data_IF_309349696974
#
_entry.id   IF_309349696974
#
_cell.length_a   1.000
_cell.length_b   1.000
_cell.length_c   1.000
_cell.angle_alpha   90.00
_cell.angle_beta   90.00
_cell.angle_gamma   90.00
#
_symmetry.space_group_name_H-M   'P 1'
#
loop_
_entity.id
_entity.type
_entity.pdbx_description
1 polymer ?
#
# COMPACT_ATOMS: atom_id res chain seq x y z
N UNK A 1 -83.42 -34.79 22.00
CA UNK A 1 -82.22 -34.89 21.22
C UNK A 1 -82.07 -33.74 20.77
N UNK A 2 -80.97 -32.94 21.57
CA UNK A 2 -80.67 -31.86 21.34
C UNK A 2 -79.01 -31.89 20.64
N UNK A 3 -78.55 -31.51 19.31
CA UNK A 3 -77.60 -31.38 18.62
C UNK A 3 -77.01 -30.22 19.13
N UNK A 4 -75.61 -30.51 19.76
CA UNK A 4 -75.29 -29.18 20.25
C UNK A 4 -74.56 -28.65 18.32
N UNK A 5 -74.72 -27.22 18.59
CA UNK A 5 -74.03 -26.44 17.27
C UNK A 5 -72.95 -25.86 18.44
N UNK A 6 -71.36 -26.14 17.58
CA UNK A 6 -70.34 -25.48 17.56
C UNK A 6 -69.68 -25.22 16.29
N UNK A 7 -70.18 -24.39 15.69
CA UNK A 7 -69.89 -22.77 14.95
C UNK A 7 -67.93 -21.94 15.87
N UNK A 8 -66.76 -22.89 15.92
CA UNK A 8 -65.96 -22.67 16.47
C UNK A 8 -65.14 -21.25 15.52
N UNK A 9 -65.15 -19.89 15.88
CA UNK A 9 -64.90 -18.70 14.75
C UNK A 9 -63.29 -18.53 15.51
N UNK A 10 -62.79 -19.30 16.42
CA UNK A 10 -61.12 -18.99 16.57
C UNK A 10 -60.16 -19.66 15.69
N UNK A 11 -60.64 -20.59 14.55
CA UNK A 11 -59.53 -21.03 13.68
C UNK A 11 -59.51 -20.35 12.38
N UNK A 12 -59.74 -18.96 11.96
CA UNK A 12 -59.88 -18.40 10.85
C UNK A 12 -58.88 -17.13 11.00
N UNK A 13 -58.57 -16.87 12.19
CA UNK A 13 -57.85 -15.30 12.61
C UNK A 13 -56.25 -15.71 12.60
N UNK A 14 -55.71 -17.19 12.89
CA UNK A 14 -54.35 -17.58 13.11
C UNK A 14 -53.73 -17.58 11.52
N UNK A 15 -54.60 -18.18 10.25
CA UNK A 15 -54.20 -18.40 9.22
C UNK A 15 -53.63 -16.84 8.26
N UNK A 16 -54.79 -15.32 8.87
CA UNK A 16 -54.27 -14.46 8.33
C UNK A 16 -52.88 -13.60 8.68
N UNK A 17 -53.10 -14.05 9.79
CA UNK A 17 -51.88 -12.92 10.57
C UNK A 17 -50.62 -13.87 10.34
N UNK A 18 -50.12 -15.27 10.33
CA UNK A 18 -49.22 -15.95 9.68
C UNK A 18 -48.94 -15.45 8.47
N UNK A 19 -49.46 -15.41 7.34
CA UNK A 19 -49.93 -15.29 6.22
C UNK A 19 -48.75 -13.57 5.56
N UNK A 20 -49.80 -12.44 6.53
CA UNK A 20 -48.90 -11.28 6.65
C UNK A 20 -47.46 -11.33 7.35
N UNK A 21 -47.35 -12.06 8.21
CA UNK A 21 -45.75 -11.92 8.94
C UNK A 21 -44.93 -12.69 7.97
N UNK A 22 -45.42 -13.93 7.08
CA UNK A 22 -44.56 -14.12 5.80
C UNK A 22 -44.66 -13.55 4.81
N UNK A 23 -45.60 -12.55 3.99
CA UNK A 23 -45.14 -11.67 3.64
C UNK A 23 -44.67 -10.37 3.69
N UNK A 24 -44.35 -10.20 4.98
CA UNK A 24 -43.36 -8.78 5.64
C UNK A 24 -42.23 -9.90 5.69
N UNK A 25 -41.63 -10.43 6.08
CA UNK A 25 -40.38 -11.47 5.94
C UNK A 25 -39.88 -11.43 4.45
N UNK A 26 -40.59 -12.11 3.32
CA UNK A 26 -40.73 -11.63 2.39
C UNK A 26 -40.36 -10.65 1.17
N UNK A 27 -40.93 -9.89 1.70
CA UNK A 27 -40.94 -8.30 1.69
C UNK A 27 -39.14 -7.92 2.20
N UNK A 28 -38.96 -7.78 3.22
CA UNK A 28 -38.23 -7.51 3.70
C UNK A 28 -36.74 -8.37 2.98
N UNK A 29 -36.27 -9.71 2.55
CA UNK A 29 -35.80 -10.20 2.08
C UNK A 29 -35.12 -10.04 0.62
N UNK A 30 -36.76 -9.82 0.03
CA UNK A 30 -36.46 -9.31 -1.09
C UNK A 30 -35.65 -7.86 -1.23
N UNK A 31 -36.14 -6.82 -0.71
CA UNK A 31 -36.07 -5.53 -0.62
C UNK A 31 -34.08 -5.15 -0.62
N UNK A 32 -33.68 -6.34 0.72
CA UNK A 32 -31.96 -6.45 0.91
C UNK A 32 -31.93 -7.36 -0.29
N UNK A 33 -31.82 -7.90 -0.49
CA UNK A 33 -31.00 -8.96 -1.82
C UNK A 33 -31.50 -8.01 -3.16
N UNK A 34 -32.35 -6.61 -3.31
CA UNK A 34 -32.00 -5.59 -4.61
C UNK A 34 -30.91 -4.92 -4.02
N UNK A 35 -31.20 -4.34 -2.72
CA UNK A 35 -30.39 -3.31 -2.28
C UNK A 35 -28.84 -3.93 -2.56
N UNK A 36 -28.26 -4.68 -2.18
CA UNK A 36 -27.18 -5.70 -1.97
C UNK A 36 -26.65 -6.17 -4.05
N UNK A 37 -27.57 -6.32 -4.80
CA UNK A 37 -27.18 -6.69 -6.21
C UNK A 37 -26.95 -5.20 -6.29
N UNK A 38 -28.07 -4.14 -6.17
CA UNK A 38 -27.98 -2.59 -6.93
C UNK A 38 -26.51 -1.82 -6.23
N UNK A 39 -26.44 -2.42 -5.22
CA UNK A 39 -24.87 -2.02 -4.85
C UNK A 39 -23.86 -2.46 -5.47
N UNK A 40 -23.83 -3.77 -5.66
CA UNK A 40 -22.57 -4.39 -6.39
C UNK A 40 -22.62 -4.10 -7.88
N UNK A 41 -23.93 -3.45 -8.41
CA UNK A 41 -24.53 -2.93 -9.91
C UNK A 41 -23.45 -1.83 -9.90
N UNK A 42 -23.98 -0.59 -8.68
CA UNK A 42 -23.21 0.47 -8.58
C UNK A 42 -21.58 0.76 -8.57
N UNK A 43 -21.15 -0.02 -7.50
CA UNK A 43 -19.85 0.06 -7.35
C UNK A 43 -19.28 -0.62 -8.25
N UNK A 44 -19.36 -1.49 -9.33
CA UNK A 44 -18.85 -2.05 -10.62
C UNK A 44 -19.15 -0.95 -11.70
N UNK A 45 -20.10 -0.46 -11.96
CA UNK A 45 -20.20 0.76 -12.48
C UNK A 45 -19.07 2.15 -12.41
N UNK A 46 -19.35 2.33 -10.80
CA UNK A 46 -18.21 3.52 -10.70
C UNK A 46 -16.38 3.17 -10.64
N UNK A 47 -16.57 1.77 -10.26
CA UNK A 47 -15.01 1.28 -10.78
C UNK A 47 -14.52 1.34 -12.66
N UNK A 48 -15.82 0.75 -13.43
CA UNK A 48 -15.32 0.72 -14.45
C UNK A 48 -15.14 2.70 -15.10
N UNK A 49 -15.71 3.13 -14.62
CA UNK A 49 -16.14 4.87 -14.95
C UNK A 49 -14.75 5.63 -14.56
N UNK A 50 -14.30 5.14 -13.53
CA UNK A 50 -12.77 5.35 -13.24
C UNK A 50 -11.97 4.81 -13.62
N UNK A 51 -11.60 3.57 -14.16
CA UNK A 51 -10.86 3.42 -15.07
C UNK A 51 -10.86 3.83 -16.64
N UNK A 52 -12.04 3.78 -16.96
CA UNK A 52 -11.86 4.52 -18.16
C UNK A 52 -11.08 6.28 -18.36
N UNK A 53 -11.36 6.45 -17.26
CA UNK A 53 -10.80 7.91 -16.84
C UNK A 53 -9.73 8.13 -16.92
N UNK A 54 -8.36 6.84 -16.91
CA UNK A 54 -7.04 6.21 -17.26
C UNK A 54 -6.64 6.36 -18.31
N UNK A 55 -7.64 5.30 -19.32
CA UNK A 55 -7.65 5.06 -20.33
C UNK A 55 -7.91 6.56 -21.43
N UNK A 56 -7.05 7.00 -21.15
CA UNK A 56 -7.31 8.43 -22.24
C UNK A 56 -6.78 8.42 -23.80
N UNK A 57 -6.60 7.92 -24.92
CA UNK A 57 -6.12 7.96 -25.74
C UNK A 57 -5.09 8.71 -26.32
N UNK A 58 -3.88 8.37 -25.80
CA UNK A 58 -2.70 9.05 -26.38
C UNK A 58 -2.63 8.75 -27.84
N UNK A 59 -2.35 10.20 -28.18
CA UNK A 59 -2.50 10.36 -30.33
C UNK A 59 -1.45 9.41 -30.16
N UNK A 60 -1.88 8.37 -31.21
CA UNK A 60 -1.20 7.41 -32.09
C UNK A 60 0.08 7.84 -32.64
N UNK A 61 1.33 7.47 -32.01
CA UNK A 61 2.31 7.66 -32.76
C UNK A 61 3.43 6.32 -33.50
N UNK A 62 2.98 6.58 -34.70
CA UNK A 62 2.95 5.62 -35.67
C UNK A 62 4.74 5.02 -35.29
N UNK A 63 4.56 3.70 -34.84
CA UNK A 63 6.02 2.86 -34.58
C UNK A 63 5.94 2.25 -35.80
N UNK A 64 6.83 2.96 -36.81
CA UNK A 64 7.81 1.51 -37.44
C UNK A 64 8.44 0.40 -36.86
N UNK A 65 7.55 -0.59 -37.07
CA UNK A 65 8.29 -1.94 -36.99
C UNK A 65 10.01 -2.00 -36.97
N UNK A 66 10.83 -2.00 -35.36
CA UNK A 66 11.66 -2.94 -35.11
C UNK A 66 12.49 -3.43 -33.83
N UNK A 67 11.96 -4.58 -34.20
CA UNK A 67 12.88 -5.77 -33.02
C UNK A 67 13.44 -4.97 -31.92
N UNK A 68 12.82 -5.56 -30.39
CA UNK A 68 13.38 -6.14 -29.64
C UNK A 68 12.17 -6.28 -28.15
N UNK A 69 11.91 -7.39 -27.83
CA UNK A 69 11.14 -8.33 -26.44
C UNK A 69 10.24 -7.50 -26.00
N UNK A 70 9.02 -7.74 -26.52
CA UNK A 70 8.05 -7.79 -25.21
C UNK A 70 8.13 -8.47 -24.10
N UNK A 71 8.96 -8.05 -23.14
CA UNK A 71 8.45 -8.14 -21.83
C UNK A 71 6.87 -7.68 -21.33
N UNK A 72 6.02 -8.50 -20.84
CA UNK A 72 4.62 -8.43 -20.91
C UNK A 72 4.36 -7.32 -19.86
N UNK A 73 3.54 -6.80 -20.67
CA UNK A 73 3.00 -5.13 -20.21
C UNK A 73 2.70 -5.38 -18.70
N UNK A 74 3.69 -4.37 -17.58
CA UNK A 74 3.58 -4.54 -16.20
C UNK A 74 2.11 -3.57 -16.03
N UNK A 75 1.65 -4.24 -15.25
CA UNK A 75 0.52 -3.80 -14.80
C UNK A 75 0.93 -2.50 -14.18
N UNK A 76 -0.17 -1.27 -14.25
CA UNK A 76 0.08 -0.05 -13.75
C UNK A 76 0.23 0.11 -13.27
N UNK A 77 0.28 -0.28 -11.72
CA UNK A 77 0.73 -0.85 -10.36
C UNK A 77 2.27 -1.12 -10.37
N UNK A 78 2.55 -2.00 -10.63
CA UNK A 78 4.13 -2.41 -10.70
C UNK A 78 4.30 -1.16 -11.37
N UNK A 79 4.68 -0.63 -13.03
CA UNK A 79 5.56 0.20 -13.72
C UNK A 79 5.08 1.59 -12.46
N UNK A 80 3.75 1.93 -11.85
CA UNK A 80 3.89 3.19 -10.67
C UNK A 80 4.85 3.00 -9.45
N UNK A 81 5.18 2.12 -9.14
CA UNK A 81 5.96 1.13 -7.63
C UNK A 81 7.31 1.36 -8.17
N UNK A 82 7.75 1.24 -9.49
CA UNK A 82 9.27 1.53 -9.71
C UNK A 82 9.84 2.41 -10.29
N UNK A 83 8.92 3.05 -10.74
CA UNK A 83 8.68 4.88 -10.79
C UNK A 83 8.94 5.50 -9.68
N UNK A 84 8.35 5.17 -8.27
CA UNK A 84 8.53 5.65 -7.14
C UNK A 84 10.08 5.65 -6.68
N UNK A 85 10.61 4.28 -6.73
CA UNK A 85 12.02 4.02 -6.61
C UNK A 85 13.32 4.42 -7.41
N UNK A 86 12.21 5.00 -8.45
CA UNK A 86 13.91 6.17 -9.46
C UNK A 86 14.24 6.74 -8.84
N UNK A 87 15.66 7.16 -8.56
CA UNK A 87 16.34 7.93 -7.83
C UNK A 87 16.56 9.20 -9.07
N UNK A 88 15.95 10.62 -8.61
CA UNK A 88 16.41 11.67 -9.35
C UNK A 88 17.37 12.57 -8.72
N UNK A 89 18.73 11.74 -9.55
CA UNK A 89 20.04 11.66 -9.40
C UNK A 89 20.74 12.68 -10.43
N UNK A 90 21.79 13.40 -10.65
CA UNK A 90 22.94 13.34 -11.83
C UNK A 90 23.89 12.43 -11.54
N UNK A 91 24.78 12.05 -12.44
CA UNK A 91 26.20 11.19 -12.19
C UNK A 91 27.04 11.93 -11.04
N UNK A 92 27.25 13.68 -11.74
CA UNK A 92 28.05 14.52 -10.29
C UNK A 92 27.73 14.19 -8.92
N UNK A 93 26.05 14.74 -8.72
CA UNK A 93 25.48 14.99 -7.70
C UNK A 93 25.41 13.65 -6.98
N UNK A 94 25.25 12.07 -7.15
CA UNK A 94 25.40 11.03 -6.68
C UNK A 94 26.97 11.16 -6.75
N UNK A 95 27.77 11.44 -7.43
CA UNK A 95 29.62 10.96 -7.05
C UNK A 95 29.34 11.76 -5.69
N UNK A 96 28.79 12.99 -5.29
CA UNK A 96 29.38 13.65 -4.41
C UNK A 96 28.38 13.40 -3.26
N UNK A 97 26.89 12.86 -3.50
CA UNK A 97 26.82 11.73 -2.59
C UNK A 97 27.45 10.55 -1.39
N UNK A 98 28.14 10.36 -2.65
CA UNK A 98 29.20 9.38 -2.37
C UNK A 98 29.76 9.50 -1.14
N UNK A 99 30.48 10.69 -1.38
CA UNK A 99 31.68 11.08 -0.40
C UNK A 99 31.19 10.59 1.03
N UNK A 100 29.91 10.86 1.21
CA UNK A 100 29.30 10.70 2.80
C UNK A 100 29.14 9.68 3.19
N UNK A 101 28.95 8.62 2.19
CA UNK A 101 28.81 7.03 2.59
C UNK A 101 29.79 6.53 3.65
N UNK A 102 31.23 6.63 3.66
CA UNK A 102 32.19 6.05 4.82
C UNK A 102 32.07 7.10 5.76
N UNK A 103 31.37 8.10 6.02
CA UNK A 103 31.04 8.52 7.53
C UNK A 103 29.68 8.17 7.70
N UNK A 104 28.83 8.23 7.31
CA UNK A 104 27.82 7.14 7.27
C UNK A 104 27.74 5.81 8.04
N UNK A 105 28.85 5.21 7.08
CA UNK A 105 28.91 3.83 7.45
C UNK A 105 29.69 3.56 8.86
N UNK A 106 30.34 4.73 9.15
CA UNK A 106 31.38 4.72 10.04
C UNK A 106 31.05 4.85 11.58
N UNK A 107 29.31 5.57 11.91
CA UNK A 107 28.12 6.01 12.83
C UNK A 107 27.54 4.98 13.05
N UNK A 108 27.45 4.04 12.10
CA UNK A 108 26.44 2.96 11.73
C UNK A 108 27.25 1.47 12.62
N UNK A 109 28.68 1.04 12.26
CA UNK A 109 29.55 0.03 12.36
C UNK A 109 29.00 -0.01 13.63
N UNK A 110 28.96 0.85 15.01
CA UNK A 110 28.75 -0.03 16.17
C UNK A 110 27.43 0.06 16.62
N UNK A 111 26.80 0.06 15.72
CA UNK A 111 24.99 -0.28 16.02
C UNK A 111 25.17 -2.09 15.65
N UNK A 112 25.66 -1.93 14.73
CA UNK A 112 25.79 -3.82 13.79
C UNK A 112 26.57 -4.21 14.67
N UNK A 113 26.52 -4.81 15.83
CA UNK A 113 27.07 -5.19 16.92
C UNK A 113 26.87 -6.64 17.17
N UNK A 114 25.80 -7.32 16.09
CA UNK A 114 25.66 -8.72 16.18
C UNK A 114 24.22 -8.70 17.34
N UNK A 115 23.78 -7.55 17.41
CA UNK A 115 22.25 -7.85 18.58
C UNK A 115 21.51 -7.52 17.95
N UNK A 116 19.81 -7.58 17.97
CA UNK A 116 18.60 -7.05 17.49
C UNK A 116 18.93 -5.14 17.50
N UNK A 117 19.31 -4.91 16.14
CA UNK A 117 19.26 -3.58 15.94
C UNK A 117 17.63 -2.45 16.19
N UNK A 118 17.70 -1.76 16.92
CA UNK A 118 16.70 -0.58 17.04
C UNK A 118 16.63 1.16 16.38
N UNK A 119 15.72 1.19 15.79
CA UNK A 119 15.53 1.84 15.20
C UNK A 119 15.78 3.59 15.59
N UNK A 120 15.96 3.88 17.35
CA UNK A 120 16.64 5.53 17.70
C UNK A 120 17.46 5.01 18.27
N UNK A 121 17.71 4.05 18.08
CA UNK A 121 19.50 3.64 18.83
C UNK A 121 20.62 4.17 16.95
N UNK A 122 19.78 3.42 15.59
CA UNK A 122 20.15 3.78 14.31
C UNK A 122 20.46 5.27 14.47
N UNK A 123 18.84 6.25 14.78
CA UNK A 123 18.51 7.45 14.69
C UNK A 123 19.79 8.40 15.31
N UNK A 124 20.14 7.72 16.59
CA UNK A 124 21.05 8.42 17.95
C UNK A 124 22.19 8.47 17.22
N UNK A 125 22.80 7.64 16.15
CA UNK A 125 23.50 7.15 16.06
C UNK A 125 24.28 8.15 14.80
N UNK A 126 23.41 8.66 13.98
CA UNK A 126 23.60 9.34 13.19
C UNK A 126 23.67 10.63 13.44
N UNK A 127 22.82 11.17 14.10
CA UNK A 127 22.61 12.66 14.71
C UNK A 127 23.79 12.63 15.75
N UNK A 128 24.33 11.85 16.84
CA UNK A 128 25.78 11.87 17.01
C UNK A 128 26.70 12.49 16.08
N UNK A 129 26.88 11.83 14.72
CA UNK A 129 27.61 12.00 14.02
C UNK A 129 27.57 13.31 13.15
N UNK A 130 26.67 13.79 13.98
CA UNK A 130 26.35 15.42 13.76
C UNK A 130 25.60 14.80 11.89
N UNK A 131 24.64 14.47 11.46
CA UNK A 131 23.77 14.66 10.48
C UNK A 131 22.48 14.67 10.94
N UNK A 132 21.51 15.75 10.26
CA UNK A 132 20.75 16.15 10.60
C UNK A 132 19.36 16.24 10.07
N UNK A 133 19.04 15.69 8.68
CA UNK A 133 18.48 15.13 8.11
C UNK A 133 18.01 13.37 7.92
N UNK A 134 18.19 12.79 8.97
CA UNK A 134 17.86 11.35 9.01
C UNK A 134 16.50 10.94 8.77
N UNK A 135 16.35 9.62 8.31
CA UNK A 135 14.88 8.89 8.07
C UNK A 135 15.50 7.22 8.49
N UNK A 136 14.43 6.84 9.47
CA UNK A 136 14.56 5.18 9.43
C UNK A 136 13.41 4.91 9.48
N UNK A 137 13.30 3.46 8.93
CA UNK A 137 12.05 2.58 9.38
C UNK A 137 12.47 1.21 9.89
N UNK A 138 11.94 0.81 11.16
CA UNK A 138 12.01 -0.20 11.98
C UNK A 138 10.76 -0.79 11.50
N UNK A 139 10.00 -0.95 10.91
CA UNK A 139 8.88 -1.58 10.60
C UNK A 139 8.01 -2.15 8.97
N UNK A 140 7.36 -3.17 8.77
CA UNK A 140 7.31 -3.62 7.65
C UNK A 140 5.96 -2.82 7.09
N UNK A 141 5.59 -2.95 5.75
CA UNK A 141 4.62 -2.63 5.17
C UNK A 141 3.31 -3.04 6.22
N UNK A 142 3.43 -4.08 6.68
CA UNK A 142 2.36 -4.64 8.15
C UNK A 142 2.36 -4.12 9.39
N UNK A 143 3.68 -3.03 9.32
CA UNK A 143 3.44 -2.65 10.98
C UNK A 143 4.46 -3.32 11.74
N UNK A 144 5.15 -4.40 11.61
CA UNK A 144 5.36 -5.53 12.40
C UNK A 144 6.83 -5.03 12.40
N UNK A 145 7.59 -4.92 13.87
CA UNK A 145 8.94 -5.04 13.75
C UNK A 145 9.89 -5.78 12.91
N UNK A 146 10.68 -4.72 12.31
CA UNK A 146 11.91 -5.52 11.44
C UNK A 146 12.78 -5.54 11.88
N UNK A 147 13.45 -6.93 11.80
CA UNK A 147 14.87 -7.18 12.44
C UNK A 147 15.90 -6.33 11.25
N UNK A 148 15.58 -5.60 10.63
CA UNK A 148 16.84 -4.88 9.95
C UNK A 148 16.00 -3.22 9.79
N UNK A 149 16.61 -2.56 10.22
CA UNK A 149 16.19 -0.76 10.17
C UNK A 149 16.48 -0.23 8.58
N UNK A 150 15.97 0.34 8.14
CA UNK A 150 15.78 0.90 7.28
C UNK A 150 16.62 2.05 7.60
N UNK A 151 17.58 2.58 6.34
CA UNK A 151 18.47 4.14 6.37
C UNK A 151 18.15 5.23 5.60
N UNK A 152 17.99 6.11 5.24
CA UNK A 152 18.04 7.39 4.89
C UNK A 152 18.94 8.57 5.09
N UNK A 153 19.29 9.18 4.57
CA UNK A 153 20.39 10.28 5.39
C UNK A 153 20.88 11.70 4.27
N UNK A 154 19.86 13.12 4.32
CA UNK A 154 20.02 13.77 3.27
C UNK A 154 21.46 14.43 3.36
N UNK A 155 22.34 14.62 2.25
CA UNK A 155 24.04 15.04 2.27
C UNK A 155 23.75 15.60 1.16
N UNK A 156 24.83 16.52 1.37
CA UNK A 156 25.48 17.23 0.00
C UNK A 156 25.39 16.50 -1.16
N UNK A 157 24.77 16.55 -2.32
CA UNK A 157 24.48 15.99 -3.48
C UNK A 157 23.81 15.12 -3.79
N UNK A 158 22.70 14.86 -2.52
CA UNK A 158 21.72 14.05 -2.75
C UNK A 158 21.72 12.80 -1.09
N UNK A 159 21.66 11.84 -1.37
CA UNK A 159 21.50 10.75 -0.33
C UNK A 159 22.24 9.45 -0.15
N UNK A 160 22.23 9.34 1.08
CA UNK A 160 22.84 7.82 1.27
C UNK A 160 21.79 7.31 2.10
N UNK A 161 21.24 6.05 1.53
CA UNK A 161 20.64 5.19 1.72
C UNK A 161 20.85 3.91 2.14
N UNK A 162 20.25 2.64 2.92
CA UNK A 162 20.32 1.84 2.79
C UNK A 162 19.47 0.80 4.37
N UNK A 163 20.28 0.07 4.83
CA UNK A 163 20.59 -0.71 5.70
C UNK A 163 20.98 -1.20 6.75
N UNK A 164 20.36 -1.17 7.91
CA UNK A 164 21.13 -2.14 9.29
C UNK A 164 20.61 -2.97 9.37
N UNK A 165 21.41 -3.91 9.44
CA UNK A 165 21.19 -5.43 10.49
C UNK A 165 22.07 -5.82 11.47
N UNK A 166 21.75 -6.70 12.33
CA UNK A 166 22.75 -7.04 13.58
C UNK A 166 24.10 -7.04 13.01
N UNK A 167 24.77 -7.71 11.96
CA UNK A 167 25.75 -7.95 11.32
C UNK A 167 26.14 -7.07 10.64
N UNK A 168 25.27 -6.20 9.82
CA UNK A 168 25.93 -5.59 8.61
C UNK A 168 25.22 -4.16 8.34
N UNK A 169 25.85 -3.55 7.93
CA UNK A 169 25.60 -2.28 7.80
C UNK A 169 25.69 -2.19 5.31
N UNK A 170 24.40 -1.99 4.83
CA UNK A 170 24.78 -2.14 3.63
C UNK A 170 24.23 -0.65 3.30
N UNK A 171 24.76 0.05 2.85
CA UNK A 171 24.94 1.78 2.04
C UNK A 171 24.91 1.66 1.03
N UNK A 172 24.58 2.63 -0.07
CA UNK A 172 24.41 3.25 -1.37
C UNK A 172 23.89 4.64 -1.29
N UNK A 173 24.76 5.05 -2.05
CA UNK A 173 24.38 6.58 -2.62
C UNK A 173 23.94 7.28 -3.93
N UNK A 174 22.71 8.00 -3.93
CA UNK A 174 22.01 8.95 -5.16
C UNK A 174 20.90 10.00 -4.65
N UNK A 175 20.42 10.05 -6.00
CA UNK A 175 19.49 11.57 -5.84
C UNK A 175 18.46 10.77 -4.78
N UNK A 176 17.22 11.65 -4.51
CA UNK A 176 16.03 11.75 -3.49
C UNK A 176 15.50 10.77 -4.59
N UNK A 177 14.28 9.63 -3.85
CA UNK A 177 13.17 9.47 -4.12
C UNK A 177 12.32 10.16 -4.98
N UNK A 178 10.86 9.47 -5.68
CA UNK A 178 9.88 10.69 -6.14
C UNK A 178 9.12 11.60 -5.29
N UNK A 179 9.49 11.06 -3.94
CA UNK A 179 8.74 11.84 -3.07
C UNK A 179 10.18 13.00 -1.89
N UNK A 180 11.19 13.63 -2.55
CA UNK A 180 12.12 14.33 -2.26
C UNK A 180 13.01 13.53 -1.03
N UNK A 181 12.16 12.17 -0.63
CA UNK A 181 12.96 11.68 0.65
C UNK A 181 14.22 10.85 -0.05
N UNK A 182 14.92 10.32 1.23
CA UNK A 182 16.01 9.16 1.19
C UNK A 182 16.06 8.02 1.09
N UNK A 183 14.68 7.71 2.33
CA UNK A 183 14.23 6.43 2.48
C UNK A 183 12.94 5.83 1.94
N UNK A 184 12.53 4.37 1.02
CA UNK A 184 11.35 3.98 0.58
C UNK A 184 10.51 3.88 1.72
N UNK A 185 9.01 4.52 1.48
CA UNK A 185 8.53 4.75 2.00
C UNK A 185 8.38 2.54 2.32
N UNK A 186 7.39 1.95 3.45
CA UNK A 186 7.39 0.46 3.20
C UNK A 186 6.27 0.53 2.48
N UNK A 187 6.22 0.06 1.18
CA UNK A 187 5.14 -0.09 0.32
C UNK A 187 3.95 -1.28 0.73
N UNK A 188 2.62 -0.74 0.77
CA UNK A 188 1.76 -1.00 1.06
C UNK A 188 1.13 -2.41 0.72
#
# INVERSE_FOLDING_TARGET
MATPDLDDPTTDGTSRLGRAVVGVVVGIAIFAFVGVVGYFLFVSYAMQQWADSYDSPQPQVTATAEDTTAVGTETGLDASNEAYRQRAGTPESDAEAALSVPAVQAALDPVADGTAVDGDEVWDALVAAGFEHVQTSDRTASGEVSPVVGVGVSVPGGCVYGAVAPDAVTLDAGGPIADGGCLEMPSH
#
